data_IF_161550100222
#
_entry.id   IF_161550100222
#
_cell.length_a   1.000
_cell.length_b   1.000
_cell.length_c   1.000
_cell.angle_alpha   90.00
_cell.angle_beta   90.00
_cell.angle_gamma   90.00
#
_symmetry.space_group_name_H-M   'P 1'
#
loop_
_entity.id
_entity.type
_entity.pdbx_description
1 polymer ?
#
# COMPACT_ATOMS: atom_id res chain seq x y z
N UNK A 1 44.82 20.65 -16.33
CA UNK A 1 43.53 20.17 -16.92
C UNK A 1 43.06 19.46 -15.53
N UNK A 2 42.00 20.20 -14.49
CA UNK A 2 41.23 19.57 -13.41
C UNK A 2 39.82 18.66 -14.36
N UNK A 3 40.25 17.56 -14.27
CA UNK A 3 39.14 16.43 -14.11
C UNK A 3 38.17 16.68 -13.05
N UNK A 4 37.22 17.52 -12.70
CA UNK A 4 36.27 17.38 -12.13
C UNK A 4 35.26 15.90 -12.38
N UNK A 5 35.45 14.69 -11.82
CA UNK A 5 34.65 13.88 -11.45
C UNK A 5 33.19 14.27 -10.65
N UNK A 6 32.54 14.70 -11.07
CA UNK A 6 31.34 14.57 -11.02
C UNK A 6 30.72 13.58 -10.48
N UNK A 7 30.81 12.93 -9.60
CA UNK A 7 30.02 11.60 -9.23
C UNK A 7 28.44 12.16 -9.13
N UNK A 8 27.44 12.54 -9.81
CA UNK A 8 26.03 12.66 -9.63
C UNK A 8 25.78 11.69 -8.29
N UNK A 9 25.53 12.23 -7.28
CA UNK A 9 24.67 10.96 -6.60
C UNK A 9 23.35 11.00 -7.15
N UNK A 10 23.33 9.80 -7.76
CA UNK A 10 21.62 9.82 -8.56
C UNK A 10 20.68 9.61 -7.00
N UNK A 11 19.93 10.36 -7.06
CA UNK A 11 18.67 11.33 -5.74
C UNK A 11 18.33 9.87 -6.16
N UNK A 12 18.14 8.87 -4.44
CA UNK A 12 17.47 7.75 -3.99
C UNK A 12 15.88 8.19 -4.24
N UNK A 13 15.35 7.77 -5.69
CA UNK A 13 13.59 8.04 -6.14
C UNK A 13 13.23 6.72 -4.86
N UNK A 14 12.17 7.57 -4.87
CA UNK A 14 11.17 6.78 -3.87
C UNK A 14 9.63 7.23 -3.81
N UNK A 15 8.72 6.17 -3.61
CA UNK A 15 7.25 6.47 -3.99
C UNK A 15 6.86 7.34 -2.86
N UNK A 16 6.07 8.60 -2.52
CA UNK A 16 5.64 9.10 -1.54
C UNK A 16 5.03 8.13 -0.58
N UNK A 17 4.33 8.79 0.30
CA UNK A 17 3.30 8.07 1.43
C UNK A 17 2.18 9.04 1.05
N UNK A 18 1.20 8.62 0.93
CA UNK A 18 -0.01 9.37 0.32
C UNK A 18 -0.34 10.03 1.75
N UNK A 19 0.01 9.37 3.17
CA UNK A 19 -0.28 10.22 4.07
C UNK A 19 0.09 11.92 4.24
N UNK A 20 1.49 11.14 3.72
CA UNK A 20 2.09 12.78 3.92
C UNK A 20 1.55 13.80 3.17
N UNK A 21 0.69 13.30 2.42
CA UNK A 21 0.15 14.44 0.88
C UNK A 21 -0.95 14.36 1.51
N UNK A 22 -1.85 14.17 2.62
CA UNK A 22 -3.44 14.38 3.04
C UNK A 22 -3.59 15.03 4.72
N UNK A 23 -4.44 16.11 3.82
CA UNK A 23 -4.57 16.68 5.49
C UNK A 23 -5.64 16.38 5.95
N UNK A 24 -5.66 15.94 7.19
CA UNK A 24 -6.53 14.74 7.80
C UNK A 24 -6.80 15.53 9.05
N UNK A 25 -8.33 15.91 9.42
CA UNK A 25 -8.49 16.64 10.14
C UNK A 25 -9.33 15.40 11.67
N UNK A 26 -8.86 15.33 12.34
CA UNK A 26 -9.43 14.71 13.59
C UNK A 26 -10.76 15.15 14.21
N UNK A 27 -11.27 14.12 14.32
CA UNK A 27 -12.73 14.03 14.20
C UNK A 27 -13.86 14.19 12.77
N UNK A 28 -12.92 14.22 11.82
CA UNK A 28 -13.88 14.87 10.49
C UNK A 28 -14.15 13.23 9.91
N UNK A 29 -15.25 13.18 9.25
CA UNK A 29 -15.52 11.87 8.36
C UNK A 29 -15.09 11.49 6.99
N UNK A 30 -14.54 10.33 6.99
CA UNK A 30 -14.20 10.51 5.42
C UNK A 30 -14.56 9.18 4.63
N UNK A 31 -14.77 8.96 3.60
CA UNK A 31 -14.92 8.00 2.77
C UNK A 31 -14.01 7.71 2.30
N UNK A 32 -13.39 6.66 3.07
CA UNK A 32 -12.44 5.52 2.67
C UNK A 32 -12.77 3.74 2.30
N UNK A 33 -11.90 3.66 1.23
CA UNK A 33 -12.22 2.37 0.73
C UNK A 33 -11.17 1.54 1.16
N UNK A 34 -11.38 0.24 1.77
CA UNK A 34 -11.17 -0.88 2.42
C UNK A 34 -10.26 -1.48 1.42
N UNK A 35 -8.83 -1.59 1.20
CA UNK A 35 -8.12 -2.05 0.05
C UNK A 35 -7.20 -3.86 1.04
N UNK A 36 -7.42 -3.67 2.21
CA UNK A 36 -6.48 -5.37 2.82
C UNK A 36 -7.01 -5.49 4.47
N UNK A 37 -6.92 -6.02 4.97
CA UNK A 37 -7.31 -6.30 6.41
C UNK A 37 -6.27 -7.63 6.58
N UNK A 38 -5.60 -7.51 7.84
CA UNK A 38 -4.91 -8.64 8.48
C UNK A 38 -5.63 -8.63 9.82
N UNK A 39 -6.05 -7.74 10.16
CA UNK A 39 -6.84 -7.81 11.79
C UNK A 39 -7.67 -6.12 11.60
N UNK A 40 -9.06 -6.38 13.00
CA UNK A 40 -8.93 -4.82 12.82
C UNK A 40 -8.38 -4.13 13.36
N UNK A 41 -6.83 -3.70 13.83
CA UNK A 41 -6.09 -3.14 14.58
C UNK A 41 -5.21 -3.31 13.67
N UNK A 42 -5.40 -3.69 12.19
CA UNK A 42 -4.28 -3.57 11.43
C UNK A 42 -4.80 -3.98 9.62
N UNK A 43 -5.22 -2.71 9.51
CA UNK A 43 -6.02 -3.19 7.51
C UNK A 43 -5.52 -1.58 6.92
N UNK A 44 -5.43 -1.74 5.88
CA UNK A 44 -5.20 -0.53 4.69
C UNK A 44 -6.97 0.05 4.32
N UNK A 45 -6.32 1.56 4.46
CA UNK A 45 -7.37 2.34 3.77
C UNK A 45 -6.63 2.73 1.93
N UNK A 46 -7.70 3.13 1.70
CA UNK A 46 -7.57 4.59 0.50
C UNK A 46 -8.67 5.64 0.82
N UNK A 47 -7.99 6.94 0.76
CA UNK A 47 -8.90 8.20 0.47
C UNK A 47 -9.60 8.20 -0.48
N UNK A 48 -9.05 8.23 -1.77
CA UNK A 48 -9.54 8.66 -3.25
C UNK A 48 -9.67 7.11 -4.09
N UNK A 49 -10.59 6.42 -3.84
CA UNK A 49 -10.77 4.86 -4.58
C UNK A 49 -10.89 5.66 -6.09
N UNK A 50 -11.28 6.34 -6.56
CA UNK A 50 -11.32 6.92 -8.27
C UNK A 50 -10.34 7.23 -8.69
N UNK A 51 -9.78 8.15 -8.02
CA UNK A 51 -7.85 8.09 -8.51
C UNK A 51 -7.27 6.73 -8.20
N UNK A 52 -7.07 5.87 -7.15
CA UNK A 52 -6.68 4.72 -7.14
C UNK A 52 -7.21 3.94 -8.40
N UNK A 53 -8.44 3.60 -8.85
CA UNK A 53 -9.03 2.63 -9.53
C UNK A 53 -8.43 3.88 -11.18
N UNK A 54 -8.26 4.86 -10.96
CA UNK A 54 -7.24 5.27 -12.53
C UNK A 54 -6.26 5.02 -12.69
N UNK A 55 -5.50 5.09 -11.46
CA UNK A 55 -4.16 4.33 -11.43
C UNK A 55 -3.64 2.99 -11.55
N UNK A 56 -4.76 2.30 -10.75
CA UNK A 56 -5.11 1.01 -11.29
C UNK A 56 -4.73 0.49 -12.88
N UNK A 57 -5.86 0.93 -13.52
CA UNK A 57 -6.41 0.84 -14.99
C UNK A 57 -4.99 1.18 -15.60
N UNK A 58 -4.50 2.28 -15.53
CA UNK A 58 -3.50 3.25 -16.04
C UNK A 58 -1.89 2.00 -16.10
N UNK A 59 -1.58 1.68 -14.77
CA UNK A 59 -0.88 0.76 -14.30
C UNK A 59 -0.63 -0.82 -15.23
N UNK A 60 -1.99 -1.13 -15.34
CA UNK A 60 -2.21 -2.83 -15.72
C UNK A 60 -2.06 -2.68 -17.20
N UNK A 61 -2.81 -1.67 -17.94
CA UNK A 61 -2.50 -1.13 -19.76
C UNK A 61 -1.19 -0.89 -19.87
N UNK A 62 -0.65 -0.09 -19.05
CA UNK A 62 0.72 0.12 -19.56
C UNK A 62 2.06 -1.11 -19.94
N UNK A 63 1.87 -1.42 -18.77
CA UNK A 63 2.43 -2.52 -18.62
C UNK A 63 2.33 -4.03 -19.27
N UNK A 64 1.00 -4.35 -19.75
CA UNK A 64 0.27 -5.16 -20.63
C UNK A 64 0.74 -4.58 -21.87
N UNK A 65 1.23 -3.38 -21.98
CA UNK A 65 1.62 -3.40 -23.15
C UNK A 65 3.07 -2.97 -23.42
N UNK A 66 3.78 -2.41 -22.74
CA UNK A 66 4.77 -1.91 -22.83
C UNK A 66 6.31 -2.67 -21.58
N UNK A 67 5.53 -3.99 -20.83
CA UNK A 67 6.35 -4.25 -19.67
C UNK A 67 7.69 -5.21 -20.07
N UNK A 68 7.72 -5.74 -21.43
CA UNK A 68 8.83 -6.64 -21.98
C UNK A 68 10.04 -5.42 -22.11
N UNK A 69 9.63 -3.83 -22.29
CA UNK A 69 10.90 -2.80 -22.02
C UNK A 69 11.54 -3.00 -21.12
N UNK A 70 10.06 -3.16 -19.85
CA UNK A 70 10.45 -2.69 -18.18
C UNK A 70 11.27 -4.45 -17.67
N UNK A 71 11.36 -5.29 -18.08
CA UNK A 71 11.47 -6.54 -17.72
C UNK A 71 12.87 -5.90 -16.71
N UNK A 72 13.21 -6.78 -15.28
CA UNK A 72 14.24 -6.38 -14.81
C UNK A 72 14.98 -8.01 -15.07
N UNK A 73 15.98 -7.13 -15.30
CA UNK A 73 17.28 -8.66 -15.21
C UNK A 73 17.34 -8.40 -13.58
N UNK A 74 17.80 -10.31 -13.84
CA UNK A 74 17.50 -10.95 -12.03
C UNK A 74 19.14 -10.01 -11.70
N UNK A 75 20.04 -9.80 -12.47
CA UNK A 75 21.35 -9.18 -11.90
C UNK A 75 21.20 -7.54 -11.41
N UNK A 76 19.89 -7.24 -11.49
CA UNK A 76 19.78 -5.11 -11.60
C UNK A 76 18.78 -5.59 -10.37
N UNK A 77 18.57 -6.48 -9.87
CA UNK A 77 16.91 -6.36 -9.05
C UNK A 77 17.66 -5.78 -7.61
N UNK A 78 18.82 -5.73 -7.53
CA UNK A 78 19.37 -5.38 -6.47
C UNK A 78 19.94 -3.87 -6.16
N UNK A 79 19.23 -3.26 -7.22
CA UNK A 79 19.73 -1.96 -7.47
C UNK A 79 18.43 -1.03 -7.70
N UNK A 80 17.01 -2.12 -7.51
CA UNK A 80 16.07 -1.64 -7.22
C UNK A 80 15.01 -1.50 -6.24
N UNK A 81 14.54 -0.36 -5.00
CA UNK A 81 13.98 -1.22 -3.69
C UNK A 81 12.78 -1.17 -4.01
N UNK A 82 12.24 -0.02 -4.94
CA UNK A 82 10.81 0.25 -5.91
C UNK A 82 11.18 -0.39 -6.84
N UNK A 83 9.96 -1.66 -7.38
CA UNK A 83 9.68 -1.79 -8.80
C UNK A 83 7.98 -2.31 -9.07
N UNK A 84 7.61 -2.86 -10.19
CA UNK A 84 6.16 -3.21 -10.35
C UNK A 84 6.53 -4.85 -10.13
N UNK A 85 5.25 -5.37 -9.67
CA UNK A 85 5.45 -7.15 -9.73
C UNK A 85 4.23 -7.52 -10.55
N UNK A 86 4.26 -8.40 -11.32
CA UNK A 86 3.22 -9.81 -12.64
C UNK A 86 2.71 -10.18 -11.31
N UNK A 87 1.82 -10.47 -10.95
CA UNK A 87 0.86 -11.95 -10.02
C UNK A 87 -0.72 -11.97 -10.31
N UNK A 88 -1.05 -13.29 -10.53
CA UNK A 88 -2.36 -13.50 -11.33
C UNK A 88 -2.69 -12.66 -12.21
N UNK A 89 -1.56 -12.14 -13.13
CA UNK A 89 -2.16 -11.41 -14.33
C UNK A 89 -2.33 -10.18 -14.23
N UNK A 90 -1.89 -9.57 -13.24
CA UNK A 90 -2.28 -8.20 -12.95
C UNK A 90 -0.66 -7.50 -12.37
N UNK A 91 -0.48 -6.02 -12.41
CA UNK A 91 0.67 -6.03 -12.24
C UNK A 91 0.28 -4.48 -10.94
N UNK A 92 1.19 -4.69 -10.13
CA UNK A 92 1.44 -3.85 -8.68
C UNK A 92 2.58 -3.12 -8.83
N UNK A 93 2.48 -2.21 -8.14
CA UNK A 93 3.75 -1.41 -7.34
C UNK A 93 4.22 -1.85 -6.26
N UNK A 94 5.59 -2.23 -6.11
CA UNK A 94 5.94 -3.10 -4.27
C UNK A 94 6.79 -2.35 -4.20
N UNK A 95 7.64 -2.95 -2.55
CA UNK A 95 9.07 -2.41 -2.93
C UNK A 95 9.39 -4.27 -2.29
N UNK A 96 10.85 -4.68 -3.16
CA UNK A 96 11.45 -5.96 -2.83
C UNK A 96 11.79 -5.78 -1.01
N UNK A 97 10.96 -6.70 -0.45
CA UNK A 97 12.16 -7.03 1.50
C UNK A 97 12.66 -7.85 0.88
N UNK A 98 12.84 -9.13 0.35
CA UNK A 98 13.99 -9.71 0.48
C UNK A 98 15.48 -9.43 0.03
N UNK A 99 16.52 -9.12 -0.18
CA UNK A 99 17.38 -9.23 -0.80
C UNK A 99 17.41 -10.23 -1.88
N UNK A 100 17.52 -9.97 -3.13
CA UNK A 100 17.81 -11.31 -4.37
C UNK A 100 18.98 -12.31 -4.28
N UNK A 101 20.43 -11.91 -3.51
CA UNK A 101 21.10 -12.63 -3.20
C UNK A 101 21.26 -13.01 -2.14
N UNK A 102 20.80 -13.34 -1.10
CA UNK A 102 20.76 -14.30 -0.43
C UNK A 102 19.77 -15.21 -0.30
N UNK A 103 18.95 -15.46 -1.80
CA UNK A 103 18.20 -16.80 -2.36
C UNK A 103 18.66 -16.98 -3.66
N UNK A 104 18.90 -18.43 -3.10
CA UNK A 104 18.88 -19.39 -4.27
C UNK A 104 18.76 -19.06 -5.74
N UNK A 105 18.93 -19.73 -7.04
CA UNK A 105 18.20 -18.84 -8.17
C UNK A 105 16.42 -19.86 -8.22
N UNK A 106 16.29 -20.37 -7.21
CA UNK A 106 15.08 -20.82 -7.27
C UNK A 106 13.52 -20.05 -5.70
N UNK A 107 14.35 -19.40 -5.11
CA UNK A 107 13.84 -18.81 -4.13
C UNK A 107 12.41 -17.64 -4.39
N UNK A 108 11.85 -17.91 -3.93
CA UNK A 108 10.61 -17.20 -4.16
C UNK A 108 11.08 -15.15 -3.19
N UNK A 109 10.84 -14.25 -4.06
CA UNK A 109 11.16 -13.04 -3.66
C UNK A 109 9.69 -12.13 -2.88
N UNK A 110 9.99 -11.26 -1.70
CA UNK A 110 8.80 -11.30 -1.17
C UNK A 110 8.91 -9.75 -1.69
N UNK A 111 7.77 -9.59 -1.93
CA UNK A 111 7.34 -7.80 -2.28
C UNK A 111 6.11 -7.38 -1.63
N UNK A 112 6.57 -6.15 -1.03
CA UNK A 112 5.16 -5.44 -0.59
C UNK A 112 4.34 -4.64 -1.53
N UNK A 113 3.34 -4.99 -1.25
CA UNK A 113 2.45 -4.12 -2.64
C UNK A 113 1.99 -2.83 -1.94
N UNK A 114 2.87 -1.67 -2.11
CA UNK A 114 2.79 -0.16 -1.55
C UNK A 114 1.60 0.44 -1.20
N UNK A 115 0.84 -0.15 -2.58
CA UNK A 115 -1.14 -0.05 -3.07
C UNK A 115 -1.92 -0.39 -2.54
N UNK A 116 -1.73 -1.73 -1.65
CA UNK A 116 -2.44 -2.47 -0.78
C UNK A 116 -2.42 -2.83 0.29
N UNK A 117 -0.90 -2.87 0.95
CA UNK A 117 -0.54 -3.25 2.58
C UNK A 117 -0.07 -4.68 2.64
N UNK A 118 0.32 -5.53 1.75
CA UNK A 118 0.26 -6.93 1.78
C UNK A 118 1.64 -7.57 0.71
N UNK A 119 1.60 -8.36 1.58
CA UNK A 119 3.04 -8.92 1.27
C UNK A 119 2.98 -10.30 -0.39
N UNK A 120 3.13 -10.26 -1.31
CA UNK A 120 3.48 -11.12 -2.15
C UNK A 120 4.34 -11.87 -2.47
N UNK A 121 5.08 -13.39 -2.90
CA UNK A 121 5.81 -14.32 -3.01
C UNK A 121 6.11 -14.13 -4.81
N UNK A 122 7.20 -13.49 -5.21
CA UNK A 122 7.31 -13.75 -6.63
C UNK A 122 8.54 -13.92 -7.02
N UNK A 123 8.70 -14.54 -8.01
CA UNK A 123 9.96 -14.73 -8.80
C UNK A 123 10.93 -13.64 -9.56
N UNK A 124 11.74 -13.53 -10.06
CA UNK A 124 12.41 -12.23 -10.10
C UNK A 124 12.29 -12.46 -11.94
N UNK A 125 11.48 -13.23 -12.13
CA UNK A 125 11.11 -13.45 -13.73
C UNK A 125 9.65 -12.42 -13.96
N UNK A 126 8.74 -12.32 -12.42
CA UNK A 126 7.82 -11.45 -12.06
C UNK A 126 7.40 -9.74 -11.81
N UNK A 127 9.34 -9.59 -12.22
CA UNK A 127 9.68 -8.45 -11.77
C UNK A 127 10.02 -7.45 -13.01
N UNK A 128 9.45 -5.77 -12.57
CA UNK A 128 9.63 -4.79 -13.36
C UNK A 128 9.85 -3.73 -13.33
N UNK A 129 11.13 -2.66 -14.07
CA UNK A 129 11.26 -1.71 -13.76
C UNK A 129 10.06 -0.84 -13.30
N UNK A 130 9.64 0.64 -12.06
CA UNK A 130 9.23 0.86 -11.96
C UNK A 130 9.24 1.95 -13.62
N UNK A 131 8.28 2.64 -14.09
CA UNK A 131 8.48 3.65 -15.12
C UNK A 131 8.32 5.28 -14.05
N UNK A 132 8.98 6.16 -14.44
CA UNK A 132 9.56 6.94 -14.19
C UNK A 132 8.57 8.32 -13.47
N UNK A 133 7.32 8.54 -14.79
CA UNK A 133 6.38 9.05 -14.29
C UNK A 133 5.46 8.48 -13.29
N UNK A 134 5.52 7.17 -12.52
CA UNK A 134 5.14 6.87 -11.99
C UNK A 134 5.81 6.74 -10.04
N UNK A 135 6.77 7.01 -10.47
CA UNK A 135 7.08 7.78 -8.62
C UNK A 135 6.50 8.20 -8.57
N UNK A 136 6.22 9.73 -9.23
CA UNK A 136 5.27 10.96 -8.73
C UNK A 136 4.13 10.86 -8.16
N UNK A 137 3.28 9.80 -8.37
CA UNK A 137 2.57 9.42 -7.58
C UNK A 137 2.76 8.56 -6.61
N UNK A 138 1.54 9.11 -5.98
CA UNK A 138 1.94 8.64 -4.01
C UNK A 138 1.61 7.47 -3.69
N UNK A 139 1.90 6.91 -2.95
CA UNK A 139 1.26 5.32 -2.35
C UNK A 139 -0.06 5.06 -2.12
N UNK A 140 -1.13 4.38 -2.26
CA UNK A 140 -2.53 4.32 -2.07
C UNK A 140 -2.56 4.29 -0.56
N UNK A 141 -2.18 3.28 -0.35
CA UNK A 141 -2.55 2.46 0.74
C UNK A 141 -2.04 3.27 2.27
N UNK A 142 -2.94 3.15 3.33
CA UNK A 142 -2.91 4.03 4.03
C UNK A 142 -3.07 3.07 5.42
N UNK A 143 -2.16 2.48 5.92
CA UNK A 143 -2.16 1.61 7.64
C UNK A 143 -3.30 2.30 8.33
N UNK A 144 -4.32 1.22 8.72
CA UNK A 144 -5.00 2.26 10.06
C UNK A 144 -5.44 1.31 10.96
N UNK A 145 -6.13 1.30 11.75
CA UNK A 145 -6.60 0.66 13.31
C UNK A 145 -7.51 1.08 13.63
N UNK A 146 -8.84 0.22 14.44
CA UNK A 146 -9.96 0.67 14.97
C UNK A 146 -9.67 1.36 16.28
N UNK A 147 -10.30 2.73 16.44
CA UNK A 147 -10.51 3.42 17.47
C UNK A 147 -10.82 2.81 18.64
N UNK A 148 -10.54 3.30 20.19
CA UNK A 148 -11.45 3.18 20.67
C UNK A 148 -12.04 1.18 21.27
N UNK A 149 -10.76 0.60 20.42
CA UNK A 149 -11.23 -1.09 20.46
C UNK A 149 -10.41 -1.78 22.03
N UNK A 150 -11.44 -2.05 22.87
CA UNK A 150 -10.55 -2.60 24.01
C UNK A 150 -9.60 -3.81 23.65
N UNK A 151 -9.71 -4.40 21.88
CA UNK A 151 -8.91 -5.13 21.74
C UNK A 151 -7.40 -4.82 21.78
N UNK A 152 -7.40 -3.09 22.28
CA UNK A 152 -5.68 -3.47 22.37
C UNK A 152 -5.30 -3.95 23.43
N UNK A 153 -6.19 -4.54 24.26
CA UNK A 153 -5.81 -5.48 24.90
C UNK A 153 -5.81 -7.13 25.19
N UNK A 154 -5.99 -7.43 23.93
CA UNK A 154 -6.30 -8.64 23.69
C UNK A 154 -6.06 -8.94 22.04
N UNK A 155 -5.19 -10.23 21.83
CA UNK A 155 -5.23 -10.46 20.37
C UNK A 155 -6.67 -10.74 19.63
N UNK A 156 -7.19 -10.16 18.97
CA UNK A 156 -8.56 -10.48 18.24
C UNK A 156 -8.79 -12.02 18.01
N UNK A 157 -9.48 -12.78 18.23
CA UNK A 157 -9.63 -14.28 17.62
C UNK A 157 -10.29 -13.93 16.00
N UNK A 158 -9.63 -15.48 15.60
CA UNK A 158 -9.80 -15.78 14.53
C UNK A 158 -11.18 -15.54 13.87
N UNK A 159 -12.00 -15.48 14.33
CA UNK A 159 -13.46 -15.68 14.05
C UNK A 159 -13.87 -14.11 13.98
N UNK A 160 -13.22 -13.07 15.06
CA UNK A 160 -13.38 -11.97 14.91
C UNK A 160 -13.21 -11.16 13.90
N UNK A 161 -11.84 -11.76 13.51
CA UNK A 161 -10.52 -11.44 12.56
C UNK A 161 -11.52 -11.63 10.66
N UNK A 162 -12.28 -12.92 11.08
CA UNK A 162 -12.68 -13.10 9.75
C UNK A 162 -14.20 -12.48 9.73
N UNK A 163 -14.43 -12.14 11.17
CA UNK A 163 -16.19 -11.57 10.52
C UNK A 163 -16.04 -9.96 10.17
N UNK A 164 -14.84 -9.20 10.56
CA UNK A 164 -14.22 -8.06 10.24
C UNK A 164 -14.32 -7.93 8.55
N UNK A 165 -13.27 -8.63 8.06
CA UNK A 165 -12.90 -9.03 7.02
C UNK A 165 -13.83 -9.21 5.92
N UNK A 166 -14.79 -10.11 6.09
CA UNK A 166 -16.40 -10.20 5.94
C UNK A 166 -17.28 -9.22 5.34
N UNK A 167 -17.16 -7.78 6.31
CA UNK A 167 -17.78 -7.04 6.56
C UNK A 167 -17.37 -6.07 5.82
N UNK A 168 -15.86 -5.80 6.06
CA UNK A 168 -15.51 -4.52 5.44
C UNK A 168 -14.69 -4.75 4.32
N UNK A 169 -14.11 -5.60 4.13
CA UNK A 169 -13.01 -5.75 2.42
C UNK A 169 -13.32 -5.46 1.46
N UNK A 170 -12.67 -4.71 0.73
CA UNK A 170 -13.21 -4.32 -0.44
C UNK A 170 -14.48 -2.92 -0.75
N UNK A 171 -14.67 -2.65 0.99
CA UNK A 171 -15.83 -1.93 0.82
C UNK A 171 -15.45 -0.48 1.18
N UNK A 172 -16.10 -0.13 0.27
CA UNK A 172 -15.93 1.92 1.03
C UNK A 172 -17.18 2.23 1.63
N UNK A 173 -16.49 3.03 3.25
CA UNK A 173 -17.15 3.04 4.77
C UNK A 173 -16.92 4.36 4.68
N UNK A 174 -17.77 5.00 5.51
CA UNK A 174 -17.74 6.24 6.15
C UNK A 174 -17.30 6.05 7.23
N UNK A 175 -15.74 6.47 7.83
CA UNK A 175 -15.09 6.34 8.82
C UNK A 175 -14.55 7.65 9.67
N UNK A 176 -14.80 8.08 11.28
CA UNK A 176 -14.62 9.10 11.49
C UNK A 176 -12.91 8.77 12.06
N UNK A 177 -12.33 10.13 11.73
CA UNK A 177 -10.68 9.67 12.43
C UNK A 177 -10.67 9.94 13.58
N UNK A 178 -10.23 9.27 14.31
CA UNK A 178 -9.56 9.76 15.75
C UNK A 178 -8.53 9.96 16.43
N UNK A 179 -7.22 9.73 15.40
CA UNK A 179 -6.31 9.83 15.81
C UNK A 179 -5.27 9.81 14.36
N UNK A 180 -3.95 10.01 15.04
CA UNK A 180 -3.39 10.03 13.56
C UNK A 180 -1.82 9.79 14.28
N UNK A 181 -0.94 8.57 13.87
CA UNK A 181 0.14 8.17 14.83
C UNK A 181 1.26 8.55 13.62
N UNK A 182 1.87 9.77 13.75
CA UNK A 182 3.01 9.97 12.44
C UNK A 182 4.40 9.29 12.97
N UNK A 183 4.66 8.51 13.83
CA UNK A 183 5.75 7.78 13.95
C UNK A 183 5.69 6.54 13.29
N UNK A 184 4.15 6.01 13.14
CA UNK A 184 4.17 4.35 13.32
C UNK A 184 3.45 4.66 11.64
N UNK A 185 2.94 5.78 10.97
CA UNK A 185 2.14 6.14 10.01
C UNK A 185 0.96 5.38 9.88
N UNK A 186 0.05 5.53 10.89
CA UNK A 186 -1.29 4.37 11.34
C UNK A 186 -2.32 5.91 11.69
N UNK A 187 -3.55 5.43 11.17
CA UNK A 187 -4.82 6.35 11.28
C UNK A 187 -5.87 5.44 12.46
N UNK A 188 -6.10 6.20 13.27
CA UNK A 188 -6.79 5.67 13.95
C UNK A 188 -8.80 6.26 13.59
N UNK A 189 -9.40 5.22 13.31
CA UNK A 189 -10.59 4.77 12.69
C UNK A 189 -11.86 4.57 13.31
N UNK A 190 -12.90 4.81 13.05
CA UNK A 190 -13.96 4.52 14.03
C UNK A 190 -15.32 4.62 13.53
N UNK A 191 -15.98 3.23 13.33
CA UNK A 191 -17.27 3.16 12.33
C UNK A 191 -18.11 4.61 13.21
N UNK A 192 -19.35 4.89 12.09
CA UNK A 192 -20.16 5.93 12.53
C UNK A 192 -21.26 5.11 12.97
N UNK A 193 -22.15 4.90 13.73
CA UNK A 193 -23.24 4.37 14.21
C UNK A 193 -23.88 4.80 13.65
N UNK A 194 -24.92 4.77 12.41
CA UNK A 194 -25.56 5.59 11.81
C UNK A 194 -27.06 5.61 12.75
N UNK A 195 -27.02 4.47 13.81
CA UNK A 195 -28.56 4.53 14.20
C UNK A 195 -28.30 5.11 16.00
N UNK A 196 -28.07 6.36 16.39
CA UNK A 196 -28.31 7.32 17.13
C UNK A 196 -29.43 8.17 16.98
N UNK A 197 -29.91 9.18 16.12
CA UNK A 197 -30.09 9.93 15.66
C UNK A 197 -32.13 9.53 15.54
N UNK A 198 -32.71 8.61 16.19
CA UNK A 198 -34.12 8.24 15.87
C UNK A 198 -34.64 8.37 17.50
N UNK A 199 -34.17 8.39 18.74
CA UNK A 199 -35.05 8.72 19.59
C UNK A 199 -34.50 10.50 20.51
N UNK A 200 -34.95 11.00 20.54
CA UNK A 200 -35.00 12.04 21.01
C UNK A 200 -36.11 13.59 20.62
N UNK A 201 -37.48 13.53 21.27
CA UNK A 201 -38.11 14.28 21.44
C UNK A 201 -39.12 15.01 20.06
#
# INVERSE_FOLDING_TARGET
MEHLNISVSQEEKFIPMAFNMTDWTIMDIYELKVVHVNTPLDFWVVKDPEEFELFYRYLNSFYSIYGNSFKLIPSKCREYKYCVVHVDSVYYRAILITDPLIVESAMQLQAYLVDYGFIVEVKPTELFCLAEEMYEIPQFAIRATLAGSKMYESVASPEDVDNFKNEVDQQILLLELRGVDFELGVIHLDFIDIDSDSDSE
#
